data_IF_948362196169
#
_entry.id   IF_948362196169
#
_cell.length_a   1.000
_cell.length_b   1.000
_cell.length_c   1.000
_cell.angle_alpha   90.00
_cell.angle_beta   90.00
_cell.angle_gamma   90.00
#
_symmetry.space_group_name_H-M   'P 1'
#
loop_
_entity.id
_entity.type
_entity.pdbx_description
1 polymer ?
#
# COMPACT_ATOMS: atom_id res chain seq x y z
N UNK A 1 -42.22 74.30 -17.35
CA UNK A 1 -41.33 74.09 -18.47
C UNK A 1 -40.04 74.78 -18.49
N UNK A 2 -38.91 73.97 -18.56
CA UNK A 2 -38.33 73.10 -19.27
C UNK A 2 -36.96 72.61 -19.32
N UNK A 3 -37.14 71.40 -19.48
CA UNK A 3 -35.82 70.53 -19.73
C UNK A 3 -34.60 70.34 -19.11
N UNK A 4 -34.61 69.06 -17.91
CA UNK A 4 -33.06 69.10 -17.76
C UNK A 4 -32.79 68.02 -19.20
N UNK A 5 -31.68 68.39 -20.20
CA UNK A 5 -30.88 67.85 -21.47
C UNK A 5 -29.84 66.61 -20.58
N UNK A 6 -30.15 65.26 -20.78
CA UNK A 6 -29.22 64.69 -20.91
C UNK A 6 -27.54 64.19 -20.61
N UNK A 7 -27.69 63.02 -19.66
CA UNK A 7 -28.22 61.69 -19.72
C UNK A 7 -27.58 61.16 -21.07
N UNK A 8 -26.35 61.12 -21.45
CA UNK A 8 -25.91 60.72 -22.72
C UNK A 8 -24.14 59.96 -22.72
N UNK A 9 -23.31 59.81 -21.79
CA UNK A 9 -22.41 59.54 -21.19
C UNK A 9 -22.25 58.33 -20.27
N UNK A 10 -23.21 57.99 -19.88
CA UNK A 10 -22.73 56.31 -19.04
C UNK A 10 -21.95 55.10 -20.45
N UNK A 11 -20.91 55.75 -20.70
CA UNK A 11 -20.30 54.59 -21.75
C UNK A 11 -20.98 53.26 -20.78
N UNK A 12 -21.62 52.20 -21.23
CA UNK A 12 -20.95 50.66 -21.19
C UNK A 12 -20.19 50.86 -21.63
N UNK A 13 -18.79 50.34 -20.78
CA UNK A 13 -18.06 49.56 -20.96
C UNK A 13 -18.60 48.08 -20.80
N UNK A 14 -19.35 47.54 -22.05
CA UNK A 14 -19.46 46.06 -21.93
C UNK A 14 -18.41 45.17 -21.83
N UNK A 15 -18.10 44.77 -20.55
CA UNK A 15 -16.81 44.06 -20.28
C UNK A 15 -17.47 42.91 -20.95
N UNK A 16 -16.86 42.46 -22.14
CA UNK A 16 -16.71 41.46 -23.16
C UNK A 16 -15.63 40.05 -22.34
N UNK A 17 -16.53 39.42 -21.43
CA UNK A 17 -15.53 38.64 -20.68
C UNK A 17 -15.52 37.16 -21.92
N UNK A 18 -14.19 37.10 -22.45
CA UNK A 18 -13.99 36.46 -23.76
C UNK A 18 -13.60 35.45 -22.65
N UNK A 19 -15.05 34.57 -23.09
CA UNK A 19 -14.71 33.26 -22.58
C UNK A 19 -14.04 32.42 -23.42
N UNK A 20 -12.66 31.87 -22.56
CA UNK A 20 -11.43 31.33 -23.37
C UNK A 20 -11.99 29.96 -23.07
N UNK A 21 -13.00 29.21 -24.48
CA UNK A 21 -12.93 27.88 -24.50
C UNK A 21 -11.74 27.21 -24.32
N UNK A 22 -11.30 25.97 -23.59
CA UNK A 22 -10.52 25.19 -23.44
C UNK A 22 -10.44 24.63 -24.85
N UNK A 23 -9.08 24.74 -25.13
CA UNK A 23 -8.43 24.16 -26.30
C UNK A 23 -8.00 23.02 -26.68
N UNK A 24 -8.68 22.27 -27.42
CA UNK A 24 -8.32 20.99 -27.14
C UNK A 24 -7.62 20.37 -28.84
N UNK A 25 -6.35 19.79 -28.66
CA UNK A 25 -5.82 19.17 -30.05
C UNK A 25 -5.75 17.53 -29.93
N UNK A 26 -5.87 16.81 -30.77
CA UNK A 26 -5.53 15.50 -31.19
C UNK A 26 -4.83 15.03 -31.70
N UNK A 27 -4.36 13.89 -31.09
CA UNK A 27 -3.30 13.34 -31.29
C UNK A 27 -3.08 12.63 -33.10
N UNK A 28 -3.02 13.33 -34.00
CA UNK A 28 -3.15 12.68 -35.26
C UNK A 28 -1.87 10.95 -35.35
N UNK A 29 -0.74 11.30 -35.00
CA UNK A 29 0.44 10.51 -34.68
C UNK A 29 1.23 10.30 -36.28
N UNK A 30 0.93 11.18 -37.16
CA UNK A 30 0.89 11.31 -38.65
C UNK A 30 2.66 11.13 -39.27
N UNK A 31 3.60 12.17 -37.98
CA UNK A 31 4.64 11.89 -38.48
C UNK A 31 5.89 11.55 -37.97
N UNK A 32 5.50 11.25 -36.58
CA UNK A 32 6.23 10.33 -35.56
C UNK A 32 5.92 9.93 -34.35
N UNK A 33 6.46 9.13 -33.37
CA UNK A 33 5.54 9.11 -32.26
C UNK A 33 5.80 9.96 -31.08
N UNK A 34 6.88 10.90 -31.47
CA UNK A 34 7.35 11.68 -30.16
C UNK A 34 6.62 12.56 -30.23
N UNK A 35 5.89 13.14 -29.02
CA UNK A 35 4.82 13.85 -28.11
C UNK A 35 5.24 15.29 -28.40
N UNK A 36 6.56 15.27 -28.63
CA UNK A 36 6.66 17.37 -29.22
C UNK A 36 6.71 17.33 -30.35
N UNK A 37 6.82 16.61 -31.57
CA UNK A 37 6.43 16.78 -33.24
C UNK A 37 4.94 17.55 -33.27
N UNK A 38 4.89 18.89 -33.48
CA UNK A 38 3.57 19.40 -33.48
C UNK A 38 3.04 18.81 -34.72
N UNK A 39 3.75 17.87 -35.44
CA UNK A 39 2.56 17.58 -36.99
C UNK A 39 1.82 16.18 -36.15
N UNK A 40 2.52 15.67 -35.55
CA UNK A 40 1.38 14.66 -34.68
C UNK A 40 0.09 15.16 -34.15
N UNK A 41 0.13 16.78 -33.91
CA UNK A 41 -1.37 17.37 -33.47
C UNK A 41 -1.85 17.69 -34.40
N UNK A 42 -3.30 18.06 -34.28
CA UNK A 42 -4.28 18.37 -35.08
C UNK A 42 -4.54 19.62 -35.20
N UNK A 43 -3.74 20.30 -33.73
CA UNK A 43 -3.69 22.19 -33.06
C UNK A 43 -2.49 22.49 -32.78
N UNK A 44 -1.23 21.96 -32.89
CA UNK A 44 0.05 21.71 -32.43
C UNK A 44 -0.01 20.94 -31.00
N UNK A 45 1.17 21.08 -30.12
CA UNK A 45 1.21 20.40 -28.82
C UNK A 45 0.48 20.82 -27.87
N UNK A 46 0.12 19.93 -27.24
CA UNK A 46 -1.09 20.70 -25.83
C UNK A 46 0.47 20.94 -24.84
N UNK A 47 -1.02 21.99 -24.38
CA UNK A 47 0.13 22.39 -23.08
C UNK A 47 -0.94 22.69 -21.74
N UNK A 48 -0.40 23.47 -20.79
CA UNK A 48 -1.39 23.37 -19.51
C UNK A 48 -2.20 24.13 -19.71
N UNK A 49 -2.37 24.96 -21.04
CA UNK A 49 -3.48 25.16 -21.35
C UNK A 49 -4.43 24.59 -21.79
N UNK A 50 -4.07 23.71 -23.25
CA UNK A 50 -4.80 22.57 -23.84
C UNK A 50 -4.66 21.35 -23.72
N UNK A 51 -6.40 20.64 -23.97
CA UNK A 51 -6.50 19.45 -23.43
C UNK A 51 -6.00 18.19 -24.74
N UNK A 52 -5.04 17.51 -24.11
CA UNK A 52 -4.96 16.82 -25.23
C UNK A 52 -6.11 15.01 -25.41
N UNK A 53 -6.00 15.06 -26.57
CA UNK A 53 -7.17 13.72 -26.85
C UNK A 53 -6.52 12.69 -27.96
N UNK A 54 -5.99 11.17 -27.27
CA UNK A 54 -5.16 10.45 -27.58
C UNK A 54 -6.08 9.04 -28.52
N UNK A 55 -6.39 9.23 -29.76
CA UNK A 55 -7.05 8.20 -30.44
C UNK A 55 -6.34 6.89 -30.62
N UNK A 56 -6.81 5.96 -31.51
CA UNK A 56 -6.57 4.70 -31.46
C UNK A 56 -5.60 4.52 -32.53
N UNK A 57 -5.30 5.48 -33.63
CA UNK A 57 -4.27 5.08 -34.90
C UNK A 57 -3.81 6.18 -34.78
N UNK A 58 -2.31 5.91 -36.03
CA UNK A 58 -1.30 6.69 -35.61
C UNK A 58 -0.40 5.53 -34.91
N UNK A 59 0.93 6.47 -35.23
CA UNK A 59 1.96 6.11 -34.36
C UNK A 59 1.42 6.19 -33.04
N UNK A 60 1.83 5.54 -32.10
CA UNK A 60 1.53 5.84 -30.26
C UNK A 60 2.39 6.37 -30.19
N UNK A 61 1.51 8.20 -29.13
CA UNK A 61 2.49 8.94 -28.72
C UNK A 61 3.70 8.20 -27.43
N UNK A 62 5.43 8.70 -27.37
CA UNK A 62 6.07 8.59 -26.62
C UNK A 62 6.33 9.67 -25.69
N UNK A 63 6.39 10.15 -24.82
CA UNK A 63 7.26 11.25 -24.07
C UNK A 63 8.42 10.97 -23.44
N UNK A 64 9.37 11.32 -24.56
CA UNK A 64 10.96 11.04 -24.69
C UNK A 64 11.63 12.30 -23.81
N UNK A 65 11.33 12.98 -23.93
CA UNK A 65 11.52 14.85 -23.53
C UNK A 65 11.01 15.11 -22.57
N UNK A 66 11.69 16.23 -21.48
CA UNK A 66 10.78 16.81 -20.30
C UNK A 66 10.04 17.88 -20.98
N UNK A 67 8.86 18.37 -20.32
CA UNK A 67 8.27 19.70 -20.18
C UNK A 67 6.91 19.17 -20.92
N UNK A 68 6.74 17.86 -20.96
CA UNK A 68 4.83 17.50 -21.55
C UNK A 68 4.43 17.90 -20.46
N UNK A 69 3.13 18.56 -21.46
CA UNK A 69 2.01 18.92 -20.14
C UNK A 69 0.82 19.22 -21.11
N UNK A 70 -0.20 18.98 -20.32
CA UNK A 70 -1.75 19.78 -21.19
C UNK A 70 -2.54 19.91 -19.76
N UNK A 71 -4.03 20.31 -20.55
CA UNK A 71 -5.12 20.68 -19.50
C UNK A 71 -6.10 19.71 -19.12
N UNK A 72 -6.49 18.68 -20.03
CA UNK A 72 -7.07 17.64 -19.37
C UNK A 72 -6.20 16.51 -20.45
N UNK A 73 -6.36 14.77 -19.97
CA UNK A 73 -5.62 14.28 -20.87
C UNK A 73 -6.89 12.86 -20.72
N UNK A 74 -7.30 12.74 -22.42
CA UNK A 74 -8.12 12.03 -22.64
C UNK A 74 -7.16 10.70 -23.58
N UNK A 75 -7.32 9.84 -22.79
CA UNK A 75 -6.25 8.10 -23.55
C UNK A 75 -7.50 7.10 -23.91
N UNK A 76 -7.72 7.42 -25.05
CA UNK A 76 -8.48 5.77 -26.03
C UNK A 76 -7.21 4.82 -26.67
N UNK A 77 -6.17 5.15 -27.25
CA UNK A 77 -4.95 4.40 -27.54
C UNK A 77 -4.30 3.92 -26.52
N UNK A 78 -2.60 4.10 -27.22
CA UNK A 78 -2.16 3.65 -25.53
C UNK A 78 -0.84 4.58 -25.91
N UNK A 79 -0.61 5.08 -24.56
CA UNK A 79 0.51 6.64 -24.56
C UNK A 79 1.69 5.80 -23.30
N UNK A 80 3.11 6.26 -24.02
CA UNK A 80 4.30 5.63 -23.64
C UNK A 80 4.81 6.83 -22.77
N UNK A 81 5.28 6.76 -21.33
CA UNK A 81 6.25 7.20 -20.91
C UNK A 81 7.71 6.91 -20.52
N UNK A 82 7.80 7.46 -21.10
CA UNK A 82 9.60 6.74 -20.92
C UNK A 82 10.13 7.05 -19.38
N UNK A 83 10.88 6.20 -18.94
CA UNK A 83 11.66 6.32 -17.26
C UNK A 83 12.11 8.12 -17.20
N UNK A 84 11.86 8.57 -16.18
CA UNK A 84 12.25 9.57 -15.89
C UNK A 84 11.38 10.86 -15.94
N UNK A 85 10.56 9.99 -16.89
CA UNK A 85 10.12 11.84 -17.85
C UNK A 85 8.72 11.57 -16.76
N UNK A 86 8.29 13.10 -17.19
CA UNK A 86 6.81 13.58 -16.29
C UNK A 86 6.03 13.99 -17.27
N UNK A 87 4.93 13.84 -17.56
CA UNK A 87 3.68 14.20 -18.46
C UNK A 87 2.71 14.96 -17.07
N UNK A 88 2.73 16.49 -17.27
CA UNK A 88 1.84 16.83 -16.70
C UNK A 88 0.66 17.02 -16.53
N UNK A 89 -0.40 16.71 -16.14
CA UNK A 89 -1.95 16.91 -16.50
C UNK A 89 -2.19 18.34 -15.62
N UNK A 90 -2.93 19.37 -15.29
CA UNK A 90 -3.21 20.77 -15.24
C UNK A 90 -4.70 20.38 -14.59
N UNK A 91 -5.33 19.64 -15.39
CA UNK A 91 -6.81 19.03 -15.18
C UNK A 91 -7.35 18.02 -15.09
N UNK A 92 -8.34 17.25 -15.37
CA UNK A 92 -8.25 16.21 -15.51
C UNK A 92 -8.16 15.32 -16.11
N UNK A 93 -7.61 13.68 -15.62
CA UNK A 93 -7.51 12.23 -16.99
C UNK A 93 -8.79 11.16 -16.73
N UNK A 94 -8.60 10.81 -18.08
CA UNK A 94 -10.09 9.74 -18.12
C UNK A 94 -8.72 8.99 -19.59
N UNK A 95 -8.29 7.96 -18.29
CA UNK A 95 -7.25 6.43 -19.31
C UNK A 95 -8.35 5.66 -19.46
N UNK A 96 -9.02 5.37 -20.55
CA UNK A 96 -9.40 4.18 -20.97
C UNK A 96 -8.36 3.24 -21.57
N UNK A 97 -7.65 3.73 -21.68
CA UNK A 97 -6.50 2.23 -22.29
C UNK A 97 -5.28 2.74 -21.65
N UNK A 98 -4.16 1.93 -22.18
CA UNK A 98 -3.10 1.84 -21.25
C UNK A 98 -1.83 2.53 -21.53
N UNK A 99 -1.49 3.23 -20.59
CA UNK A 99 -0.44 4.13 -20.43
C UNK A 99 0.98 3.32 -19.91
N UNK A 100 1.93 3.37 -20.85
CA UNK A 100 3.12 2.16 -21.02
C UNK A 100 4.33 2.77 -20.45
N UNK A 101 5.72 2.81 -20.16
CA UNK A 101 6.50 2.69 -19.77
C UNK A 101 6.77 3.06 -18.34
N UNK A 102 8.09 3.58 -17.49
CA UNK A 102 8.29 3.45 -16.69
C UNK A 102 8.13 4.63 -15.74
N UNK A 103 8.01 5.93 -16.46
CA UNK A 103 7.41 7.66 -16.30
C UNK A 103 6.79 7.72 -15.29
N UNK A 104 6.18 8.92 -15.32
CA UNK A 104 5.65 10.05 -13.91
C UNK A 104 4.31 10.31 -15.03
N UNK A 105 3.05 9.93 -14.90
CA UNK A 105 2.17 11.02 -14.87
C UNK A 105 2.01 11.40 -13.55
N UNK A 106 2.39 13.15 -13.95
CA UNK A 106 2.16 14.18 -12.78
C UNK A 106 1.18 15.03 -12.97
N UNK A 107 0.25 15.14 -11.71
CA UNK A 107 -0.97 16.15 -11.80
C UNK A 107 -0.60 17.23 -10.91
N UNK A 108 -0.73 18.28 -11.67
CA UNK A 108 -1.04 19.88 -11.09
C UNK A 108 -1.73 20.78 -10.87
N UNK A 109 -2.43 21.37 -10.07
CA UNK A 109 -3.56 22.46 -10.40
C UNK A 109 -3.67 22.91 -9.08
N UNK A 110 -5.08 24.54 -9.33
CA UNK A 110 -5.05 25.39 -8.87
C UNK A 110 -6.30 26.03 -8.89
N UNK A 111 -7.51 25.11 -10.23
CA UNK A 111 -8.48 26.03 -10.46
C UNK A 111 -9.38 25.11 -10.44
N UNK A 112 -9.86 24.00 -10.88
CA UNK A 112 -10.67 23.00 -10.76
C UNK A 112 -10.86 21.78 -10.28
N UNK A 113 -11.82 21.00 -9.57
CA UNK A 113 -11.89 19.43 -9.37
C UNK A 113 -10.93 19.05 -9.98
N UNK A 114 -10.27 18.05 -10.18
CA UNK A 114 -9.14 17.52 -10.96
C UNK A 114 -9.98 15.85 -11.03
N UNK A 115 -10.36 15.05 -11.71
CA UNK A 115 -10.91 13.52 -11.73
C UNK A 115 -9.66 12.63 -12.50
N UNK A 116 -9.36 11.69 -11.85
CA UNK A 116 -8.30 10.54 -12.51
C UNK A 116 -9.41 9.12 -12.64
N UNK A 117 -10.04 9.08 -13.85
CA UNK A 117 -10.68 7.41 -14.15
C UNK A 117 -9.57 6.84 -14.68
N UNK A 118 -9.66 5.45 -14.03
CA UNK A 118 -8.87 4.71 -14.58
C UNK A 118 -9.67 3.69 -15.57
N UNK A 119 -10.08 3.33 -16.79
CA UNK A 119 -10.29 1.95 -17.04
C UNK A 119 -9.81 0.50 -16.83
N UNK A 120 -10.79 -0.40 -16.88
CA UNK A 120 -10.31 -1.85 -16.37
C UNK A 120 -9.08 -2.00 -16.84
N UNK A 121 -7.88 -2.83 -16.33
CA UNK A 121 -6.43 -3.04 -16.80
C UNK A 121 -5.65 -2.03 -17.19
N UNK A 122 -5.82 -0.46 -16.87
CA UNK A 122 -5.14 0.11 -17.09
C UNK A 122 -4.01 0.10 -16.02
N UNK A 123 -2.83 0.24 -16.37
CA UNK A 123 -1.78 0.51 -15.64
C UNK A 123 -0.94 1.85 -16.38
N UNK A 124 -0.63 2.69 -15.05
CA UNK A 124 0.58 3.75 -15.21
C UNK A 124 2.38 3.28 -14.60
N UNK A 125 3.03 3.53 -14.82
CA UNK A 125 4.40 3.75 -14.46
C UNK A 125 4.40 4.08 -12.57
N UNK A 126 4.72 5.03 -12.31
CA UNK A 126 4.16 5.82 -11.41
C UNK A 126 3.30 7.25 -11.67
N UNK A 127 2.35 7.35 -10.63
CA UNK A 127 1.68 8.39 -10.59
C UNK A 127 1.81 9.12 -8.93
N UNK A 128 2.20 10.52 -9.70
CA UNK A 128 2.44 11.62 -8.74
C UNK A 128 1.09 12.77 -8.44
N UNK A 129 0.63 12.59 -7.55
CA UNK A 129 -0.70 14.07 -7.31
C UNK A 129 -0.12 14.80 -6.50
N UNK A 130 0.29 15.55 -7.27
CA UNK A 130 0.74 17.29 -6.37
C UNK A 130 -0.42 18.17 -6.78
N UNK A 131 -1.25 17.91 -6.02
CA UNK A 131 -2.85 18.76 -6.05
C UNK A 131 -3.53 19.25 -4.82
N UNK A 132 -3.88 20.63 -5.07
CA UNK A 132 -4.56 21.35 -4.24
C UNK A 132 -5.99 20.95 -3.22
N UNK A 133 -6.77 19.88 -4.03
CA UNK A 133 -7.81 19.63 -4.35
C UNK A 133 -8.38 18.06 -4.16
N UNK A 134 -9.78 17.94 -3.95
CA UNK A 134 -10.45 16.90 -4.09
C UNK A 134 -10.17 15.43 -5.67
N UNK A 135 -9.72 14.69 -5.62
CA UNK A 135 -9.22 13.46 -6.83
C UNK A 135 -10.26 12.58 -6.22
N UNK A 136 -10.89 12.11 -7.10
CA UNK A 136 -11.24 10.30 -7.25
C UNK A 136 -10.45 9.61 -8.23
N UNK A 137 -9.95 8.90 -7.67
CA UNK A 137 -9.70 7.34 -7.74
C UNK A 137 -10.05 6.53 -8.25
N UNK A 138 -10.87 5.65 -9.55
CA UNK A 138 -11.29 4.84 -10.11
C UNK A 138 -10.94 3.53 -10.14
N UNK A 139 -10.37 2.39 -9.96
CA UNK A 139 -9.79 1.11 -10.68
C UNK A 139 -8.69 1.67 -11.21
N UNK A 140 -7.65 1.74 -10.46
CA UNK A 140 -6.44 2.54 -10.34
C UNK A 140 -5.48 0.97 -10.22
N UNK A 141 -4.48 0.53 -11.08
CA UNK A 141 -3.09 0.37 -11.31
C UNK A 141 -2.13 0.94 -11.29
N UNK A 142 -1.06 0.76 -10.72
CA UNK A 142 0.07 1.25 -10.31
C UNK A 142 1.59 0.40 -10.70
N UNK A 143 2.20 0.51 -11.43
CA UNK A 143 3.28 -0.56 -11.59
C UNK A 143 4.38 -0.34 -10.58
N UNK A 144 4.64 1.17 -10.05
CA UNK A 144 5.63 1.69 -9.81
C UNK A 144 5.28 2.36 -8.48
N UNK A 145 5.23 3.38 -8.36
CA UNK A 145 5.09 4.71 -6.86
C UNK A 145 3.69 5.08 -7.07
N UNK A 146 2.50 5.14 -6.24
CA UNK A 146 1.64 5.95 -6.09
C UNK A 146 1.87 6.97 -5.09
N UNK A 147 2.39 8.35 -5.41
CA UNK A 147 3.02 9.27 -4.58
C UNK A 147 2.10 10.33 -4.39
N UNK A 148 1.16 10.73 -3.02
CA UNK A 148 0.27 12.07 -3.18
C UNK A 148 1.22 12.60 -2.22
N UNK A 149 1.22 14.31 -3.09
CA UNK A 149 2.38 15.26 -1.90
C UNK A 149 0.85 16.55 -2.19
N UNK A 150 -0.20 17.05 -1.70
CA UNK A 150 -1.17 17.78 -1.77
C UNK A 150 -1.99 18.20 -0.51
N UNK A 151 -2.60 19.46 -0.90
CA UNK A 151 -3.92 19.15 0.21
C UNK A 151 -5.37 19.11 -0.46
N UNK A 152 -6.12 18.22 0.18
CA UNK A 152 -7.67 17.81 -0.61
C UNK A 152 -7.53 16.33 -0.24
N UNK A 153 -8.71 16.07 -0.71
CA UNK A 153 -9.51 15.06 -0.57
C UNK A 153 -9.28 13.43 -1.63
N UNK A 154 -8.53 13.12 -1.22
CA UNK A 154 -8.39 11.45 -1.92
C UNK A 154 -9.47 10.45 -1.51
N UNK A 155 -10.83 10.56 -3.15
CA UNK A 155 -11.73 9.99 -2.93
C UNK A 155 -11.09 8.63 -3.47
N UNK A 156 -11.55 7.31 -2.81
CA UNK A 156 -11.09 5.81 -3.57
C UNK A 156 -12.49 5.16 -4.35
N UNK A 157 -12.67 5.00 -5.20
CA UNK A 157 -13.71 3.54 -5.28
C UNK A 157 -13.20 2.82 -6.67
N UNK A 158 -13.90 1.24 -5.97
CA UNK A 158 -13.44 -0.08 -6.42
C UNK A 158 -12.08 -0.30 -5.85
N UNK A 159 -11.27 -0.91 -7.22
CA UNK A 159 -9.70 -1.44 -6.82
C UNK A 159 -8.44 -0.98 -6.17
N UNK A 160 -7.64 -0.66 -6.38
CA UNK A 160 -6.76 0.22 -6.23
C UNK A 160 -5.02 -1.04 -5.75
N UNK A 161 -4.41 -0.70 -6.88
CA UNK A 161 -3.18 -1.61 -7.13
C UNK A 161 -2.06 -1.00 -7.20
N UNK A 162 -0.94 -1.02 -6.30
CA UNK A 162 -0.15 -0.25 -6.40
C UNK A 162 1.14 -1.23 -6.02
N UNK A 163 1.96 -1.48 -7.44
CA UNK A 163 3.22 -2.67 -7.45
C UNK A 163 4.35 -2.24 -6.64
N UNK A 164 4.77 -1.17 -6.08
CA UNK A 164 5.58 -0.84 -5.23
C UNK A 164 5.45 0.07 -4.16
N UNK A 165 5.69 1.02 -3.75
CA UNK A 165 4.92 2.08 -2.91
C UNK A 165 3.60 3.18 -3.38
N UNK A 166 2.95 3.11 -1.78
CA UNK A 166 2.02 3.64 -1.91
C UNK A 166 2.66 5.03 -0.51
N UNK A 167 2.56 6.08 -0.78
CA UNK A 167 2.98 7.52 -0.54
C UNK A 167 1.93 8.32 -0.25
N UNK A 168 1.15 8.66 0.92
CA UNK A 168 -0.15 9.82 1.17
C UNK A 168 1.09 10.91 1.74
N UNK A 169 1.48 11.60 1.84
CA UNK A 169 2.15 12.96 2.60
C UNK A 169 1.24 14.24 1.75
N UNK A 170 0.78 14.66 2.94
CA UNK A 170 0.07 16.01 2.60
C UNK A 170 -0.86 16.23 3.49
N UNK A 171 -2.17 16.97 3.61
CA UNK A 171 -2.89 17.43 4.51
C UNK A 171 -4.48 16.26 3.95
N UNK A 172 -5.34 15.80 5.05
CA UNK A 172 -6.54 14.96 4.48
C UNK A 172 -6.49 14.30 3.43
N UNK A 173 -6.11 12.97 3.78
CA UNK A 173 -6.76 12.02 2.75
C UNK A 173 -7.98 11.44 3.32
N UNK A 174 -8.89 11.71 3.05
CA UNK A 174 -10.27 10.77 2.96
C UNK A 174 -10.61 10.00 1.94
N UNK A 175 -10.08 8.82 2.36
CA UNK A 175 -10.98 7.77 1.46
C UNK A 175 -12.54 7.66 1.62
N UNK A 176 -13.23 7.66 0.75
CA UNK A 176 -14.99 7.75 0.66
C UNK A 176 -15.15 6.52 -0.01
N UNK A 177 -15.85 5.60 0.69
CA UNK A 177 -16.09 4.54 -0.52
C UNK A 177 -16.22 3.20 0.25
N UNK A 178 -17.44 2.26 0.69
CA UNK A 178 -17.53 1.08 1.14
C UNK A 178 -17.34 0.30 0.33
N UNK A 179 -16.16 -1.01 0.20
CA UNK A 179 -15.61 -1.79 -0.73
C UNK A 179 -14.48 -1.82 -1.19
N UNK A 180 -13.74 -0.85 -1.06
CA UNK A 180 -12.50 -0.69 -1.52
C UNK A 180 -11.26 -1.40 -1.09
N UNK A 181 -10.69 -1.85 -2.19
CA UNK A 181 -9.71 -2.67 -1.54
C UNK A 181 -8.28 -2.71 -2.24
N UNK A 182 -7.29 -2.10 -1.15
CA UNK A 182 -6.00 -1.51 -1.37
C UNK A 182 -5.07 -2.60 -1.34
N UNK A 183 -4.14 -2.71 -2.48
CA UNK A 183 -2.94 -3.68 -2.55
C UNK A 183 -1.64 -2.84 -2.54
N UNK A 184 -0.64 -2.69 -1.33
CA UNK A 184 0.40 -1.94 -1.88
C UNK A 184 1.36 -3.46 -1.88
N UNK A 185 2.37 -3.44 -2.71
CA UNK A 185 3.63 -4.24 -3.28
C UNK A 185 4.76 -4.49 -2.44
N UNK A 186 4.99 -2.87 -1.92
CA UNK A 186 5.91 -2.54 -1.12
C UNK A 186 5.48 -1.77 0.21
N UNK A 187 6.17 -0.57 0.13
CA UNK A 187 5.88 -0.31 1.70
C UNK A 187 4.78 0.87 1.48
N UNK A 188 4.02 1.13 2.48
CA UNK A 188 2.56 2.25 2.29
C UNK A 188 3.20 3.29 3.82
N UNK A 189 3.65 5.02 3.30
CA UNK A 189 3.97 5.78 4.10
C UNK A 189 2.50 6.82 4.09
N UNK A 190 2.13 6.97 4.97
CA UNK A 190 1.16 7.40 5.55
C UNK A 190 1.65 8.88 6.00
N UNK A 191 1.72 10.20 5.81
CA UNK A 191 1.73 11.50 5.68
C UNK A 191 1.02 12.15 7.37
N UNK A 192 1.52 13.26 8.20
CA UNK A 192 0.91 14.14 8.62
C UNK A 192 -0.79 14.17 8.80
N UNK A 193 -2.09 13.91 8.17
CA UNK A 193 -3.00 14.47 8.41
C UNK A 193 -3.60 13.21 7.26
N UNK A 194 -3.10 11.93 7.66
CA UNK A 194 -4.02 10.96 6.61
C UNK A 194 -5.31 10.45 8.09
N UNK A 195 -6.13 11.06 8.02
CA UNK A 195 -6.91 10.58 8.32
C UNK A 195 -8.00 9.63 7.36
N UNK A 196 -7.52 8.47 7.63
CA UNK A 196 -8.20 7.46 6.89
C UNK A 196 -9.80 7.09 7.42
N UNK A 197 -10.60 7.56 7.16
CA UNK A 197 -12.37 7.98 7.91
C UNK A 197 -12.94 7.21 7.39
N UNK A 198 -13.12 7.15 6.04
CA UNK A 198 -13.92 6.12 5.63
C UNK A 198 -14.16 4.14 5.85
N UNK A 199 -14.64 3.48 5.70
CA UNK A 199 -15.03 1.96 5.68
C UNK A 199 -14.20 1.70 4.08
N UNK A 200 -13.14 1.08 4.57
CA UNK A 200 -12.43 0.28 3.35
C UNK A 200 -12.72 -1.05 3.97
N UNK A 201 -12.92 -1.85 2.82
CA UNK A 201 -12.50 -3.27 3.03
C UNK A 201 -11.61 -4.08 3.21
N UNK A 202 -10.59 -3.73 2.77
CA UNK A 202 -9.09 -4.36 3.09
C UNK A 202 -7.68 -3.30 2.68
N UNK A 203 -7.09 -3.01 3.39
CA UNK A 203 -5.61 -2.68 2.88
C UNK A 203 -4.66 -3.64 3.02
N UNK A 204 -4.33 -4.19 1.82
CA UNK A 204 -3.17 -5.24 2.05
C UNK A 204 -1.55 -4.17 2.03
N UNK A 205 -0.51 -4.13 2.49
CA UNK A 205 0.86 -4.19 2.59
C UNK A 205 1.92 -5.45 2.30
N UNK A 206 2.31 -5.43 1.57
CA UNK A 206 3.34 -6.48 1.67
C UNK A 206 4.78 -5.99 2.61
N UNK A 207 4.94 -4.39 2.61
CA UNK A 207 6.24 -4.48 3.83
C UNK A 207 5.72 -3.65 4.88
N UNK A 208 6.17 -2.47 5.12
CA UNK A 208 6.15 -1.67 6.28
C UNK A 208 4.92 -0.44 5.65
N UNK A 209 4.39 -0.45 7.15
CA UNK A 209 2.70 0.59 6.97
C UNK A 209 3.62 1.63 8.05
N UNK A 210 4.18 2.70 7.84
CA UNK A 210 4.94 3.86 8.13
C UNK A 210 3.61 5.20 8.04
N UNK A 211 3.14 5.59 9.32
CA UNK A 211 1.98 6.53 9.75
C UNK A 211 2.75 7.69 10.35
N UNK A 212 2.80 8.31 9.92
CA UNK A 212 2.95 10.17 10.86
C UNK A 212 2.35 10.50 11.61
N UNK A 213 1.16 10.08 11.38
CA UNK A 213 0.61 10.35 12.93
C UNK A 213 -1.19 9.54 13.09
N UNK A 214 -1.67 9.76 13.65
CA UNK A 214 -2.97 8.49 14.21
C UNK A 214 -3.78 8.15 13.17
N UNK A 215 -3.26 6.88 12.86
CA UNK A 215 -3.96 5.92 11.64
C UNK A 215 -5.44 5.52 12.05
N UNK A 216 -6.53 5.68 12.21
CA UNK A 216 -7.83 5.50 12.79
C UNK A 216 -8.59 4.51 11.28
N UNK A 217 -7.90 3.27 11.12
CA UNK A 217 -9.22 2.54 10.16
C UNK A 217 -10.56 1.90 11.39
N UNK A 218 -11.63 3.09 11.25
CA UNK A 218 -13.02 3.02 11.88
C UNK A 218 -13.59 1.36 11.12
N UNK A 219 -13.33 1.00 9.94
CA UNK A 219 -13.53 -0.08 9.90
C UNK A 219 -12.59 -0.89 8.35
N UNK A 220 -12.92 -2.23 8.49
CA UNK A 220 -11.77 -2.81 7.19
C UNK A 220 -10.95 -4.00 7.96
N UNK A 221 -10.07 -4.48 7.01
CA UNK A 221 -9.25 -5.54 7.33
C UNK A 221 -7.60 -4.89 7.06
N UNK A 222 -6.78 -4.43 8.26
CA UNK A 222 -5.53 -4.23 7.61
C UNK A 222 -4.81 -5.71 7.21
N UNK A 223 -4.33 -6.14 5.99
CA UNK A 223 -3.28 -7.38 6.04
C UNK A 223 -2.12 -7.30 5.78
N UNK A 224 -1.09 -7.70 6.60
CA UNK A 224 0.05 -7.71 6.76
C UNK A 224 0.54 -8.69 5.27
N UNK A 225 1.44 -9.06 4.44
CA UNK A 225 1.45 -10.02 3.49
C UNK A 225 3.14 -10.53 3.03
N UNK A 226 3.51 -9.06 3.51
CA UNK A 226 5.50 -9.82 3.21
C UNK A 226 6.09 -10.97 4.34
N UNK A 227 7.27 -10.86 4.01
CA UNK A 227 7.97 -11.73 4.88
C UNK A 227 8.79 -11.23 5.94
N UNK A 228 8.19 -9.77 5.69
CA UNK A 228 9.57 -9.09 6.31
C UNK A 228 9.11 -8.54 7.90
N UNK A 229 9.73 -7.74 8.94
CA UNK A 229 9.64 -7.33 9.71
C UNK A 229 8.97 -5.65 9.53
N UNK A 230 7.48 -5.87 9.83
CA UNK A 230 6.56 -4.77 9.57
C UNK A 230 7.04 -3.66 10.71
N UNK A 231 6.92 -2.57 10.57
CA UNK A 231 7.21 -1.16 11.70
C UNK A 231 5.83 -1.08 11.54
N UNK A 232 4.82 -0.64 12.27
CA UNK A 232 3.94 0.65 12.09
C UNK A 232 4.24 1.69 12.80
N UNK A 233 5.00 2.70 12.32
CA UNK A 233 5.84 4.00 13.05
C UNK A 233 4.41 4.82 13.45
N UNK A 234 4.47 5.45 14.48
CA UNK A 234 4.09 6.64 15.28
C UNK A 234 2.76 6.83 15.75
N UNK A 235 2.71 7.13 16.94
CA UNK A 235 1.80 7.69 17.64
C UNK A 235 0.04 7.15 17.41
N UNK A 236 -0.13 5.74 18.32
CA UNK A 236 -1.19 5.23 19.43
C UNK A 236 -2.63 4.93 17.59
N UNK A 237 -2.34 3.97 16.98
CA UNK A 237 -3.17 3.61 16.11
C UNK A 237 -4.39 2.91 16.67
N UNK A 238 -5.80 3.29 15.96
CA UNK A 238 -7.10 2.86 16.58
C UNK A 238 -7.51 2.09 15.38
N UNK A 239 -7.14 0.56 15.43
CA UNK A 239 -7.22 -0.53 14.76
C UNK A 239 -8.86 -0.99 14.35
N UNK A 240 -9.57 -1.08 13.68
CA UNK A 240 -10.74 -2.19 13.49
C UNK A 240 -10.48 -3.45 13.19
N UNK A 241 -9.37 -3.83 12.46
CA UNK A 241 -9.40 -5.32 12.53
C UNK A 241 -7.58 -5.62 11.72
N UNK A 242 -6.90 -6.51 12.35
CA UNK A 242 -5.56 -6.52 11.94
C UNK A 242 -5.59 -8.45 11.45
N UNK A 243 -5.06 -8.07 10.55
CA UNK A 243 -4.52 -9.62 10.10
C UNK A 243 -2.83 -9.32 9.74
N UNK A 244 -2.04 -11.01 9.81
CA UNK A 244 -0.64 -10.67 9.90
C UNK A 244 -0.58 -12.21 9.06
N UNK A 245 -0.37 -11.97 7.62
CA UNK A 245 -0.58 -13.48 6.98
C UNK A 245 1.00 -14.31 6.94
N UNK A 246 2.25 -13.13 6.95
CA UNK A 246 3.30 -13.82 6.85
C UNK A 246 4.48 -12.31 8.14
N UNK A 247 5.58 -12.59 8.19
CA UNK A 247 6.42 -11.90 8.54
C UNK A 247 6.09 -11.63 10.10
N UNK A 248 6.60 -10.02 10.15
CA UNK A 248 6.79 -9.94 11.73
C UNK A 248 5.94 -8.67 11.77
N UNK A 249 5.15 -8.34 13.08
CA UNK A 249 4.39 -7.13 12.82
C UNK A 249 4.84 -6.53 14.44
N UNK A 250 5.23 -5.05 14.08
CA UNK A 250 5.52 -4.77 15.45
C UNK A 250 4.71 -3.35 15.94
N UNK A 251 3.71 -3.37 16.41
CA UNK A 251 2.46 -2.34 17.18
C UNK A 251 3.29 -1.73 18.04
N UNK A 252 2.87 -0.34 17.74
CA UNK A 252 3.61 1.24 18.79
C UNK A 252 2.54 0.64 19.83
N UNK A 253 3.67 1.27 21.00
CA UNK A 253 2.82 1.64 22.53
C UNK A 253 1.87 2.31 22.20
N UNK A 254 0.50 1.90 22.89
CA UNK A 254 -0.91 2.84 22.88
C UNK A 254 -1.56 2.92 21.27
N UNK A 255 -1.68 1.42 21.11
CA UNK A 255 -2.31 1.11 20.38
C UNK A 255 -3.57 0.71 20.54
N UNK A 256 -4.76 0.92 20.31
CA UNK A 256 -6.11 0.47 20.46
C UNK A 256 -6.43 -0.92 19.37
N UNK A 257 -6.90 -1.77 19.80
CA UNK A 257 -7.59 -2.41 18.98
C UNK A 257 -9.19 -2.58 18.98
N UNK A 258 -10.03 -2.66 18.32
CA UNK A 258 -11.41 -2.05 18.27
C UNK A 258 -11.98 -3.71 17.91
N UNK A 259 -11.67 -4.39 16.84
CA UNK A 259 -12.13 -5.54 16.08
C UNK A 259 -11.77 -6.64 16.25
N UNK A 260 -10.98 -7.52 15.28
CA UNK A 260 -10.19 -8.86 15.71
C UNK A 260 -8.53 -8.83 14.84
N UNK A 261 -7.88 -9.66 15.75
CA UNK A 261 -6.62 -9.55 15.59
C UNK A 261 -6.23 -11.24 15.19
N UNK A 262 -5.69 -11.08 14.06
CA UNK A 262 -5.21 -12.34 13.28
C UNK A 262 -4.24 -13.13 12.74
N UNK A 263 -3.18 -13.58 13.45
CA UNK A 263 -1.75 -13.65 13.14
C UNK A 263 -1.77 -15.69 12.31
N UNK A 264 -1.57 -15.31 10.99
CA UNK A 264 -1.47 -16.57 10.61
C UNK A 264 -0.33 -17.57 11.08
N UNK A 265 0.00 -18.81 10.80
CA UNK A 265 1.22 -19.62 11.37
C UNK A 265 2.25 -19.41 10.35
N UNK A 266 3.27 -18.70 11.54
CA UNK A 266 4.66 -18.42 10.95
C UNK A 266 4.36 -16.69 11.07
N UNK A 267 3.37 -16.04 11.35
CA UNK A 267 3.73 -14.95 11.49
C UNK A 267 3.83 -14.48 13.18
N UNK A 268 5.13 -13.55 13.27
CA UNK A 268 5.62 -13.19 14.36
C UNK A 268 4.65 -11.94 15.19
N UNK A 269 4.01 -12.12 15.90
CA UNK A 269 3.60 -10.55 16.90
C UNK A 269 4.45 -10.23 17.77
N UNK A 270 4.76 -9.03 17.83
CA UNK A 270 5.76 -8.22 18.57
C UNK A 270 4.63 -7.29 18.83
N UNK A 271 4.49 -6.89 20.24
CA UNK A 271 2.96 -6.13 20.77
C UNK A 271 3.92 -5.27 21.85
N UNK A 272 3.72 -3.74 21.66
CA UNK A 272 4.22 -3.15 23.05
C UNK A 272 2.95 -2.60 24.12
N UNK A 273 2.54 -1.82 24.61
CA UNK A 273 1.50 -1.77 25.31
C UNK A 273 0.43 -1.69 24.01
N UNK A 274 -0.66 -2.76 24.02
CA UNK A 274 -1.87 -2.44 23.44
C UNK A 274 -2.92 -2.82 24.48
N UNK A 275 -3.94 -1.71 24.45
CA UNK A 275 -5.64 -2.08 24.75
C UNK A 275 -6.05 -2.58 23.29
N UNK A 276 -6.97 -3.95 24.03
CA UNK A 276 -7.93 -4.33 23.40
C UNK A 276 -9.25 -3.89 23.87
N UNK A 277 -10.16 -3.21 23.20
CA UNK A 277 -11.34 -2.62 23.22
C UNK A 277 -12.38 -3.86 22.27
N UNK A 278 -12.75 -4.96 22.45
CA UNK A 278 -13.06 -5.33 21.58
C UNK A 278 -14.42 -5.45 21.51
N UNK A 279 -14.99 -4.94 19.88
CA UNK A 279 -16.40 -5.49 19.69
C UNK A 279 -17.12 -6.66 19.33
N UNK A 280 -16.05 -7.56 19.07
CA UNK A 280 -16.23 -8.96 18.58
C UNK A 280 -14.66 -10.08 19.46
N UNK A 281 -15.08 -11.13 18.94
CA UNK A 281 -14.12 -11.96 19.09
C UNK A 281 -11.84 -11.55 18.99
N UNK A 282 -11.50 -12.48 19.64
CA UNK A 282 -10.08 -12.08 18.99
C UNK A 282 -9.38 -13.37 19.14
N UNK A 283 -9.46 -13.58 17.69
CA UNK A 283 -8.94 -14.91 17.58
C UNK A 283 -7.28 -15.29 17.21
N UNK A 284 -6.98 -15.34 17.95
CA UNK A 284 -5.46 -16.08 17.90
C UNK A 284 -5.16 -17.38 17.47
N UNK A 285 -4.35 -17.60 15.67
CA UNK A 285 -4.77 -19.27 15.53
C UNK A 285 -3.50 -19.50 15.38
N UNK A 286 -3.08 -20.69 15.15
CA UNK A 286 -1.91 -21.06 15.55
C UNK A 286 -0.59 -21.05 15.10
N UNK A 287 0.54 -20.99 15.92
CA UNK A 287 1.68 -20.78 15.77
C UNK A 287 2.16 -19.36 15.71
N UNK A 288 1.44 -18.58 15.92
CA UNK A 288 2.42 -17.02 16.08
C UNK A 288 2.87 -16.47 17.87
N UNK A 289 3.86 -16.36 17.49
CA UNK A 289 5.16 -15.82 18.77
C UNK A 289 4.44 -14.61 19.32
N UNK A 290 4.28 -13.75 20.38
CA UNK A 290 3.61 -13.08 21.01
C UNK A 290 5.01 -12.64 22.12
N UNK A 291 5.98 -11.95 21.27
CA UNK A 291 7.25 -11.75 22.33
C UNK A 291 7.45 -9.74 22.95
N UNK A 292 7.39 -9.77 23.96
CA UNK A 292 7.06 -8.71 24.91
C UNK A 292 6.15 -7.92 24.79
N UNK A 293 5.58 -7.44 25.98
CA UNK A 293 4.64 -6.32 26.06
C UNK A 293 3.28 -6.90 27.26
N UNK A 294 2.19 -5.84 26.95
CA UNK A 294 1.02 -6.07 28.01
C UNK A 294 -0.40 -5.66 27.44
N UNK A 295 -0.45 -6.82 27.36
CA UNK A 295 -1.98 -7.05 26.81
C UNK A 295 -3.24 -7.03 27.65
N UNK A 296 -3.71 -5.42 28.00
CA UNK A 296 -5.09 -5.20 28.64
C UNK A 296 -6.16 -4.97 27.72
N UNK A 297 -6.97 -5.92 28.58
CA UNK A 297 -8.75 -6.09 28.10
C UNK A 297 -9.79 -5.81 29.34
N UNK A 298 -9.79 -4.63 29.21
CA UNK A 298 -10.75 -3.68 30.12
C UNK A 298 -12.64 -3.84 29.98
N UNK A 299 -12.56 -4.71 30.61
CA UNK A 299 -14.51 -4.89 30.76
C UNK A 299 -14.96 -6.28 31.29
N UNK A 300 -16.45 -6.43 31.73
CA UNK A 300 -16.91 -7.71 32.42
C UNK A 300 -17.28 -7.78 31.54
N UNK A 301 -17.30 -8.05 29.68
CA UNK A 301 -18.03 -8.96 29.03
C UNK A 301 -17.06 -10.13 28.76
N UNK A 302 -18.07 -11.49 28.53
CA UNK A 302 -17.07 -12.63 28.30
C UNK A 302 -16.76 -12.98 26.85
N UNK A 303 -15.56 -11.89 26.71
CA UNK A 303 -14.72 -12.19 25.31
C UNK A 303 -13.83 -13.76 25.38
N UNK A 304 -13.77 -14.53 24.64
CA UNK A 304 -13.49 -15.53 23.81
C UNK A 304 -12.20 -15.62 23.04
N UNK A 305 -11.51 -15.80 24.16
CA UNK A 305 -9.53 -15.64 23.53
C UNK A 305 -9.55 -16.73 23.26
N UNK A 306 -9.55 -17.50 21.91
CA UNK A 306 -8.94 -18.40 21.36
C UNK A 306 -7.52 -18.18 21.52
N UNK A 307 -6.50 -19.33 22.07
CA UNK A 307 -4.97 -19.31 22.41
C UNK A 307 -4.44 -20.59 21.74
N UNK A 308 -4.48 -20.70 20.86
CA UNK A 308 -3.57 -22.26 20.17
C UNK A 308 -2.43 -21.88 20.10
N UNK A 309 -1.61 -22.89 20.70
CA UNK A 309 0.13 -23.01 20.18
C UNK A 309 0.92 -21.57 19.91
N UNK A 310 0.34 -20.74 20.78
CA UNK A 310 0.89 -19.61 21.17
C UNK A 310 2.79 -19.45 22.43
N UNK A 311 3.94 -19.64 21.78
CA UNK A 311 5.22 -19.34 22.57
C UNK A 311 4.91 -17.93 23.35
N UNK A 312 4.73 -17.87 24.92
CA UNK A 312 4.95 -16.12 25.44
C UNK A 312 6.29 -15.99 26.15
N UNK A 313 6.64 -15.75 25.39
CA UNK A 313 8.31 -14.79 26.15
C UNK A 313 8.67 -14.52 27.39
N UNK A 314 7.63 -13.24 27.28
CA UNK A 314 7.85 -12.06 28.32
C UNK A 314 6.65 -11.45 28.23
N UNK A 315 5.33 -11.52 27.94
CA UNK A 315 3.93 -11.29 28.01
C UNK A 315 3.70 -11.10 29.63
N UNK A 316 2.51 -10.00 29.69
CA UNK A 316 1.97 -9.83 30.77
C UNK A 316 0.74 -9.45 29.93
N UNK A 317 -0.84 -10.28 30.74
CA UNK A 317 -1.92 -10.11 30.81
C UNK A 317 -2.64 -9.76 31.61
N UNK A 318 -3.68 -8.74 31.56
CA UNK A 318 -4.28 -8.52 32.51
C UNK A 318 -5.79 -8.69 32.08
N UNK A 319 -6.34 -8.93 33.14
CA UNK A 319 -8.00 -9.55 32.20
C UNK A 319 -8.46 -9.57 33.50
N UNK A 320 -9.78 -8.43 33.85
CA UNK A 320 -10.86 -8.80 34.59
C UNK A 320 -12.08 -9.87 33.76
N UNK A 321 -11.94 -10.87 34.54
CA UNK A 321 -13.64 -11.40 33.87
C UNK A 321 -13.12 -12.69 32.29
N UNK A 322 -11.94 -12.85 31.85
CA UNK A 322 -11.71 -13.64 31.05
C UNK A 322 -11.50 -15.20 30.83
N UNK A 323 -12.49 -15.52 30.22
CA UNK A 323 -12.21 -16.82 29.82
C UNK A 323 -10.69 -18.03 28.76
N UNK A 324 -9.95 -18.51 29.24
CA UNK A 324 -8.91 -18.77 28.31
C UNK A 324 -9.33 -20.32 27.64
N UNK A 325 -9.62 -19.80 26.86
CA UNK A 325 -10.06 -21.62 26.05
C UNK A 325 -8.56 -22.58 25.19
N UNK A 326 -7.76 -23.16 25.54
CA UNK A 326 -6.65 -23.44 24.71
C UNK A 326 -5.75 -23.69 25.35
N UNK A 327 -4.21 -25.16 24.73
CA UNK A 327 -2.93 -25.43 25.07
C UNK A 327 -2.28 -24.51 25.29
N UNK A 328 -1.90 -23.72 26.49
CA UNK A 328 -0.71 -23.01 26.54
C UNK A 328 0.06 -23.62 26.59
N UNK A 329 1.39 -23.37 26.13
CA UNK A 329 2.92 -24.39 26.37
C UNK A 329 3.59 -22.77 27.20
N UNK A 330 4.11 -23.59 28.50
CA UNK A 330 4.73 -22.19 29.34
C UNK A 330 6.25 -21.81 29.49
N UNK A 331 6.51 -20.34 28.94
CA UNK A 331 7.86 -20.09 30.03
C UNK A 331 7.59 -19.34 30.66
N UNK A 332 7.08 -18.16 30.78
CA UNK A 332 6.51 -17.51 32.18
C UNK A 332 5.50 -16.64 31.57
N UNK A 333 4.32 -17.53 32.13
CA UNK A 333 3.12 -16.13 32.60
C UNK A 333 2.76 -15.74 33.87
N UNK A 334 2.58 -14.44 34.04
CA UNK A 334 2.29 -13.91 34.74
C UNK A 334 0.67 -13.26 34.81
N UNK A 335 -0.18 -14.05 35.44
CA UNK A 335 -1.32 -13.66 35.49
C UNK A 335 -1.73 -12.78 36.78
N UNK A 336 -2.04 -11.74 36.28
CA UNK A 336 -2.58 -10.51 37.24
C UNK A 336 -4.18 -10.08 37.64
N UNK A 337 -4.61 -10.43 38.73
CA UNK A 337 -6.15 -10.44 39.11
C UNK A 337 -7.11 -11.91 38.80
N UNK A 338 -7.66 -12.57 39.25
CA UNK A 338 -8.88 -12.99 39.91
C UNK A 338 -9.73 -13.55 38.67
N UNK A 339 -8.65 -14.05 37.99
CA UNK A 339 -9.64 -14.87 36.97
C UNK A 339 -8.94 -16.79 37.13
N UNK A 340 -10.07 -17.11 36.91
CA UNK A 340 -10.05 -19.12 36.96
C UNK A 340 -9.68 -19.36 35.65
N UNK A 341 -8.96 -20.14 35.89
CA UNK A 341 -7.76 -20.89 35.11
C UNK A 341 -8.91 -22.42 34.81
N UNK A 342 -9.67 -22.11 34.05
CA UNK A 342 -10.44 -23.77 33.44
C UNK A 342 -9.70 -24.89 32.71
N UNK A 343 -8.80 -25.14 33.55
CA UNK A 343 -7.83 -26.50 32.87
C UNK A 343 -8.74 -27.44 32.51
N UNK A 344 -9.21 -28.29 31.56
CA UNK A 344 -9.45 -29.48 31.25
C UNK A 344 -8.35 -30.42 31.91
N UNK A 345 -8.67 -31.03 32.91
CA UNK A 345 -7.66 -32.23 33.74
C UNK A 345 -7.68 -33.08 32.69
N UNK A 346 -6.77 -33.91 32.24
CA UNK A 346 -6.29 -35.12 31.73
C UNK A 346 -6.54 -35.92 32.69
N UNK A 347 -7.96 -37.09 32.15
CA UNK A 347 -8.15 -37.33 33.07
C UNK A 347 -6.63 -39.09 33.06
N UNK A 348 -5.86 -39.32 33.84
CA UNK A 348 -4.85 -39.96 34.13
C UNK A 348 -5.60 -41.42 34.49
N UNK A 349 -5.65 -42.57 34.59
CA UNK A 349 -6.36 -43.74 35.25
C UNK A 349 -5.15 -43.91 36.03
N UNK A 350 -5.68 -44.01 37.79
CA UNK A 350 -4.87 -44.17 38.85
C UNK A 350 -4.52 -45.44 38.63
N UNK A 351 -2.85 -46.17 38.21
CA UNK A 351 -2.50 -47.27 38.22
C UNK A 351 -1.88 -47.67 39.52
N UNK A 352 -2.31 -49.16 40.68
CA UNK A 352 -1.96 -49.43 41.99
C UNK A 352 -0.29 -49.64 41.83
N UNK A 353 0.76 -49.46 42.92
CA UNK A 353 1.50 -50.23 43.73
C UNK A 353 1.42 -51.45 44.02
N UNK A 354 2.33 -52.24 43.68
CA UNK A 354 3.00 -52.61 44.71
C UNK A 354 4.78 -53.15 44.48
N UNK A 355 5.74 -52.46 45.35
CA UNK A 355 6.32 -53.48 46.59
C UNK A 355 7.91 -53.77 45.84
N UNK A 356 8.87 -53.42 46.23
CA UNK A 356 9.88 -53.80 46.83
C UNK A 356 11.14 -55.00 45.64
N UNK A 357 12.09 -54.67 45.72
CA UNK A 357 13.41 -55.77 45.51
C UNK A 357 14.70 -55.11 45.37
N UNK A 358 15.74 -55.15 46.31
CA UNK A 358 16.56 -54.74 46.36
C UNK A 358 17.78 -55.77 45.14
N UNK A 359 18.59 -55.06 44.08
CA UNK A 359 20.12 -55.72 44.84
C UNK A 359 21.21 -54.83 43.33
N UNK A 360 22.30 -54.53 44.17
CA UNK A 360 23.72 -53.77 43.62
C UNK A 360 23.88 -54.87 42.46
N UNK A 361 24.83 -53.70 41.85
CA UNK A 361 26.30 -54.22 41.05
C UNK A 361 26.71 -52.76 40.03
N UNK A 362 27.58 -52.32 40.65
CA UNK A 362 28.71 -52.14 39.86
C UNK A 362 29.31 -52.72 38.86
N UNK A 363 30.35 -52.47 38.11
CA UNK A 363 31.19 -51.27 37.59
C UNK A 363 31.61 -50.70 36.64
N UNK A 364 32.55 -49.98 36.46
CA UNK A 364 33.65 -49.53 35.92
C UNK A 364 33.61 -49.38 34.07
N UNK A 365 34.45 -48.34 33.83
CA UNK A 365 35.08 -48.06 33.01
C UNK A 365 34.09 -46.21 32.33
N UNK A 366 35.20 -45.25 32.28
CA UNK A 366 36.92 -45.50 32.27
C UNK A 366 37.26 -45.20 30.81
N UNK A 367 37.40 -43.83 30.22
CA UNK A 367 38.41 -43.19 29.18
C UNK A 367 38.47 -42.01 29.36
N UNK A 368 38.93 -40.82 29.06
CA UNK A 368 40.05 -39.58 28.00
C UNK A 368 39.28 -39.41 27.17
N UNK A 369 39.26 -38.25 27.40
CA UNK A 369 39.74 -36.96 26.87
C UNK A 369 39.91 -36.75 25.28
N UNK A 370 40.04 -35.33 25.02
CA UNK A 370 40.60 -34.65 24.02
C UNK A 370 40.26 -33.17 23.51
N UNK A 371 40.46 -32.23 23.55
CA UNK A 371 40.50 -30.96 22.65
C UNK A 371 40.20 -31.10 21.44
N UNK A 372 39.32 -29.82 21.06
CA UNK A 372 40.25 -28.57 20.22
C UNK A 372 39.15 -27.84 19.55
N UNK A 373 39.42 -26.23 20.35
CA UNK A 373 39.08 -24.97 19.71
C UNK A 373 39.73 -24.92 18.06
N UNK A 374 38.77 -24.76 17.25
CA UNK A 374 39.47 -23.64 16.40
C UNK A 374 38.61 -22.68 15.54
N UNK A 375 39.08 -21.85 15.70
CA UNK A 375 38.43 -20.29 15.31
C UNK A 375 38.72 -20.48 13.45
N UNK A 376 38.04 -20.01 12.70
CA UNK A 376 38.10 -19.90 11.30
C UNK A 376 37.41 -17.87 11.32
N UNK A 377 38.34 -17.48 10.95
CA UNK A 377 37.82 -15.99 10.21
C UNK A 377 37.52 -15.98 8.90
N UNK A 378 36.56 -15.44 8.15
CA UNK A 378 35.69 -15.65 7.02
C UNK A 378 36.60 -14.97 6.06
N UNK A 379 36.11 -15.65 4.36
CA UNK A 379 37.01 -14.94 3.74
C UNK A 379 35.96 -14.39 2.55
N UNK A 380 36.22 -12.95 2.08
CA UNK A 380 36.17 -12.67 1.14
C UNK A 380 36.73 -12.94 -0.04
N UNK A 381 35.73 -13.22 -1.20
CA UNK A 381 35.89 -13.33 -2.32
C UNK A 381 34.77 -12.77 -3.53
N UNK A 382 34.77 -11.28 -3.75
CA UNK A 382 33.97 -10.53 -5.06
C UNK A 382 35.06 -11.38 -6.03
N UNK A 383 33.52 -11.60 -6.90
CA UNK A 383 34.06 -11.96 -8.39
C UNK A 383 33.12 -11.05 -9.33
N UNK A 384 34.08 -9.89 -9.89
CA UNK A 384 33.41 -9.38 -10.96
C UNK A 384 33.34 -10.17 -12.24
N UNK A 385 31.54 -10.35 -12.50
CA UNK A 385 31.49 -11.03 -13.91
C UNK A 385 31.63 -10.12 -15.08
N UNK A 386 32.65 -9.62 -15.63
CA UNK A 386 32.45 -9.18 -16.85
C UNK A 386 31.72 -10.03 -18.00
N UNK A 387 30.30 -9.22 -18.37
CA UNK A 387 29.81 -9.57 -19.21
C UNK A 387 30.52 -9.21 -20.84
N UNK A 388 31.08 -9.97 -21.69
CA UNK A 388 31.22 -10.31 -23.75
C UNK A 388 29.70 -10.22 -24.02
N UNK A 389 29.44 -9.47 -25.23
CA UNK A 389 28.62 -9.34 -25.66
C UNK A 389 29.10 -10.51 -27.02
N UNK A 390 28.04 -10.97 -27.48
CA UNK A 390 28.52 -11.50 -29.08
C UNK A 390 27.17 -10.77 -29.64
N UNK A 391 27.65 -9.80 -30.70
CA UNK A 391 28.11 -10.24 -31.74
C UNK A 391 26.97 -10.18 -33.15
N UNK A 392 26.41 -9.19 -33.66
CA UNK A 392 25.49 -8.92 -34.51
C UNK A 392 25.64 -10.04 -36.03
N UNK A 393 25.02 -10.11 -36.56
CA UNK A 393 24.76 -11.14 -38.04
C UNK A 393 24.15 -10.36 -38.71
N UNK A 394 24.20 -9.49 -39.86
CA UNK A 394 23.27 -9.17 -40.98
C UNK A 394 23.11 -10.01 -41.71
N UNK A 395 21.65 -10.17 -42.20
CA UNK A 395 21.25 -10.98 -43.54
C UNK A 395 20.64 -9.69 -44.00
N UNK A 396 20.69 -9.60 -45.28
CA UNK A 396 20.54 -8.70 -46.26
C UNK A 396 19.30 -10.09 -46.89
N UNK A 397 18.00 -9.92 -47.52
CA UNK A 397 17.28 -10.22 -48.25
C UNK A 397 16.47 -9.18 -48.79
N UNK A 398 17.02 -8.61 -50.22
CA UNK A 398 16.50 -8.23 -51.15
C UNK A 398 16.15 -8.76 -52.26
N UNK A 399 14.74 -9.27 -52.45
CA UNK A 399 13.87 -9.39 -53.41
C UNK A 399 12.71 -8.86 -53.88
N UNK A 400 12.64 -7.96 -55.25
CA UNK A 400 11.47 -7.59 -55.75
C UNK A 400 11.84 -7.76 -56.95
N UNK A 401 10.80 -8.59 -57.96
CA UNK A 401 10.55 -7.94 -59.12
C UNK A 401 8.70 -8.26 -59.12
N UNK A 402 7.69 -7.50 -59.84
CA UNK A 402 6.87 -7.01 -60.83
C UNK A 402 6.46 -8.26 -61.57
N UNK A 403 4.81 -8.08 -61.17
CA UNK A 403 3.86 -9.49 -62.07
C UNK A 403 3.00 -8.21 -62.79
N UNK A 404 2.46 -8.14 -63.51
CA UNK A 404 1.19 -7.44 -64.41
C UNK A 404 -0.03 -8.59 -64.06
N UNK A 405 -1.33 -8.35 -63.63
CA UNK A 405 -2.14 -7.60 -64.28
C UNK A 405 -3.42 -6.71 -63.93
#
# INVERSE_FOLDING_TARGET
>A
MCQLPCLRSILAAALVVGVASAQSTTWTGFASADWFTAANWSRGVPTGTTSAIIGTRGFRPIVSGGGAECLDLQVLGSLTIDALRILTVHGSADLQATVLGDGTLGFVGSGAAGSVTMGAGVSVGALRLAMARDLTLRDVSVRNDLAFSGAGRLLWEGEVAVGRNLILTGQEVVMLGGGVNITVGNDATLGTVATMTAPFTRLSVANDLTAATTFRPLSGEVVFTGPTMHAVGSASGEWASIRVAAGSLVLPDGSVLHGSLVAEAGATLRIGALTLRPLGPVELRSAATIAAGTLDVPGASMHRVTIAGIDFQSAVVRTAGLAIVGRVEFGFLRVTDGSALLGSASDTPAGTAPASGSTRRTPRGGWRSARSSRSRRPRSTASTRRWSSPGARCVRRSESPRGRR
#
